data_IF_345548452566
#
_entry.id   IF_345548452566
#
_cell.length_a   1.000
_cell.length_b   1.000
_cell.length_c   1.000
_cell.angle_alpha   90.00
_cell.angle_beta   90.00
_cell.angle_gamma   90.00
#
_symmetry.space_group_name_H-M   'P 1'
#
loop_
_entity.id
_entity.type
_entity.pdbx_description
1 polymer ?
#
# COMPACT_ATOMS: atom_id res chain seq x y z
N UNK A 1 -29.99 -0.07 -11.69
CA UNK A 1 -29.87 1.03 -11.56
C UNK A 1 -29.50 1.62 -9.82
N UNK A 2 -30.41 1.16 -9.49
CA UNK A 2 -30.59 1.50 -8.15
C UNK A 2 -29.65 0.49 -6.91
N UNK A 3 -28.80 0.32 -7.31
CA UNK A 3 -28.06 -0.44 -6.38
C UNK A 3 -26.72 0.10 -5.74
N UNK A 4 -26.49 1.03 -6.94
CA UNK A 4 -25.27 1.50 -7.31
C UNK A 4 -25.24 3.05 -6.36
N UNK A 5 -26.23 3.71 -6.49
CA UNK A 5 -26.54 4.80 -6.04
C UNK A 5 -26.31 4.54 -4.11
N UNK A 6 -26.71 3.70 -3.49
CA UNK A 6 -26.56 3.57 -2.04
C UNK A 6 -25.21 3.38 -2.06
N UNK A 7 -23.79 3.53 -2.48
CA UNK A 7 -22.96 3.18 -2.42
C UNK A 7 -22.31 4.21 -2.62
N UNK A 8 -22.82 4.79 -3.35
CA UNK A 8 -21.98 6.56 -3.76
C UNK A 8 -22.09 7.65 -2.56
N UNK A 9 -23.62 7.30 -2.14
CA UNK A 9 -24.05 8.24 -1.54
C UNK A 9 -23.40 8.14 0.19
N UNK A 10 -23.14 6.73 0.21
CA UNK A 10 -22.53 6.47 1.79
C UNK A 10 -20.77 6.65 1.61
N UNK A 11 -20.15 6.92 0.67
CA UNK A 11 -19.07 7.47 0.61
C UNK A 11 -18.30 9.05 0.59
N UNK A 12 -20.07 9.49 -0.46
CA UNK A 12 -20.00 11.16 0.00
C UNK A 12 -20.01 11.78 0.96
N UNK A 13 -20.55 11.51 1.92
CA UNK A 13 -21.17 11.89 3.20
C UNK A 13 -19.65 12.14 4.14
N UNK A 14 -19.34 10.75 3.87
CA UNK A 14 -17.60 9.97 4.62
C UNK A 14 -16.44 11.16 4.14
N UNK A 15 -16.37 11.63 3.13
CA UNK A 15 -15.20 12.30 2.68
C UNK A 15 -14.62 13.54 3.17
N UNK A 16 -15.63 14.29 3.72
CA UNK A 16 -14.99 15.63 4.59
C UNK A 16 -14.27 15.33 5.38
N UNK A 17 -14.97 14.13 6.46
CA UNK A 17 -13.86 14.11 7.96
C UNK A 17 -12.48 12.73 7.63
N UNK A 18 -12.23 12.23 6.28
CA UNK A 18 -11.18 11.18 5.87
C UNK A 18 -9.69 11.71 6.53
N UNK A 19 -10.04 12.07 7.97
CA UNK A 19 -8.53 11.74 8.81
C UNK A 19 -8.46 10.65 8.81
N UNK A 20 -9.27 9.05 8.23
CA UNK A 20 -9.35 7.84 9.04
C UNK A 20 -9.88 7.01 8.36
N UNK A 21 -8.82 6.54 7.41
CA UNK A 21 -8.61 5.04 7.10
C UNK A 21 -7.25 4.54 7.14
N UNK A 22 -6.90 3.57 7.42
CA UNK A 22 -5.74 3.11 7.76
C UNK A 22 -5.79 1.26 6.94
N UNK A 23 -5.40 1.32 6.53
CA UNK A 23 -5.27 0.22 4.85
C UNK A 23 -4.00 -0.76 4.90
N UNK A 24 -3.81 -2.12 5.30
CA UNK A 24 -2.67 -2.85 5.24
C UNK A 24 -2.24 -3.21 4.10
N UNK A 25 -1.35 -3.18 3.63
CA UNK A 25 -0.94 -3.40 2.67
C UNK A 25 0.00 -4.80 2.79
N UNK A 26 0.21 -5.89 1.68
CA UNK A 26 0.71 -6.97 1.89
C UNK A 26 1.76 -6.72 1.10
N UNK A 27 3.19 -6.98 1.13
CA UNK A 27 4.23 -6.71 0.26
C UNK A 27 6.01 -6.43 0.78
N UNK A 28 6.65 -6.86 2.03
CA UNK A 28 7.60 -7.06 2.05
C UNK A 28 7.40 -7.67 3.54
N UNK A 29 8.19 -8.37 3.97
CA UNK A 29 8.72 -9.25 5.56
C UNK A 29 9.18 -8.55 5.76
N UNK A 30 8.91 -7.61 7.12
CA UNK A 30 10.37 -7.29 8.19
C UNK A 30 9.43 -6.77 9.48
N UNK A 31 9.32 -7.92 10.31
CA UNK A 31 8.87 -7.87 11.37
C UNK A 31 9.40 -6.55 12.27
N UNK A 32 8.33 -5.87 12.77
CA UNK A 32 8.23 -5.12 13.96
C UNK A 32 7.58 -3.47 13.16
N UNK A 33 7.37 -3.04 11.97
CA UNK A 33 6.70 -1.80 11.35
C UNK A 33 5.99 -2.05 10.21
N UNK A 34 4.92 -2.81 10.48
CA UNK A 34 3.59 -2.48 9.57
C UNK A 34 3.07 -1.41 8.64
N UNK A 35 3.47 -1.35 7.06
CA UNK A 35 2.93 -0.20 5.98
C UNK A 35 1.53 -0.20 5.89
N UNK A 36 1.00 0.54 6.50
CA UNK A 36 -0.55 0.89 5.97
C UNK A 36 -0.36 2.93 4.90
N UNK A 37 -1.80 2.45 4.48
CA UNK A 37 -1.93 3.82 3.79
C UNK A 37 -3.28 4.40 4.36
N UNK A 38 -3.05 5.86 4.15
CA UNK A 38 -4.43 6.91 4.35
C UNK A 38 -5.19 6.33 2.91
N UNK A 39 -4.54 6.21 2.17
CA UNK A 39 -5.12 6.19 1.04
C UNK A 39 -6.08 4.76 0.34
N UNK A 40 -7.81 4.75 0.51
CA UNK A 40 -7.78 3.47 0.10
C UNK A 40 -7.97 2.82 -1.45
N UNK A 41 -7.99 3.82 -2.18
CA UNK A 41 -7.21 3.16 -3.70
C UNK A 41 -5.59 3.10 -3.60
N UNK A 42 -5.06 3.20 -2.93
CA UNK A 42 -3.71 2.80 -2.89
C UNK A 42 -3.64 1.44 -2.34
N UNK A 43 -4.42 1.14 -0.71
CA UNK A 43 -4.39 0.09 -0.96
C UNK A 43 -5.01 -0.87 -1.60
N UNK A 44 -5.92 -0.59 -2.54
CA UNK A 44 -6.83 -1.49 -3.17
C UNK A 44 -5.58 -1.94 -4.40
N UNK A 45 -4.61 -1.02 -4.64
CA UNK A 45 -3.69 -1.11 -5.73
C UNK A 45 -2.76 -2.51 -4.90
N UNK A 46 -2.21 -2.18 -4.27
CA UNK A 46 -1.81 -3.15 -3.24
C UNK A 46 -2.11 -4.92 -3.30
N UNK A 47 -3.40 -4.62 -3.42
CA UNK A 47 -4.27 -5.89 -2.82
C UNK A 47 -4.91 -6.43 -3.92
N UNK A 48 -4.03 -6.25 -5.05
CA UNK A 48 -4.77 -6.26 -6.50
C UNK A 48 -2.97 -6.38 -7.63
N UNK A 49 -2.15 -6.04 -6.90
CA UNK A 49 -0.69 -6.26 -8.04
C UNK A 49 -0.59 -7.44 -8.15
N UNK A 50 -0.26 -8.60 -7.67
CA UNK A 50 0.16 -9.34 -7.48
C UNK A 50 -0.75 -10.63 -7.24
N UNK A 51 -0.03 -11.57 -7.45
CA UNK A 51 -0.99 -13.28 -7.58
C UNK A 51 -2.14 -13.40 -8.38
N UNK A 52 -2.15 -13.31 -9.45
CA UNK A 52 -3.28 -13.09 -10.07
C UNK A 52 -3.88 -13.93 -9.84
N UNK A 53 -4.00 -15.19 -9.92
CA UNK A 53 -4.62 -16.69 -9.86
C UNK A 53 -5.48 -17.03 -8.24
N UNK A 54 -5.06 -15.99 -7.10
CA UNK A 54 -5.43 -16.14 -5.61
C UNK A 54 -5.85 -14.76 -5.22
N UNK A 55 -7.28 -14.86 -4.24
CA UNK A 55 -7.43 -13.94 -4.22
C UNK A 55 -7.25 -12.87 -3.43
N UNK A 56 -7.38 -11.53 -3.45
CA UNK A 56 -6.61 -10.49 -2.60
C UNK A 56 -7.21 -10.38 -2.04
N UNK A 57 -6.53 -10.09 -0.42
CA UNK A 57 -7.20 -9.14 0.34
C UNK A 57 -6.55 -7.73 1.18
N UNK A 58 -7.76 -6.69 1.31
CA UNK A 58 -6.97 -5.83 2.50
C UNK A 58 -7.46 -5.98 4.01
N UNK A 59 -6.75 -5.18 4.66
CA UNK A 59 -7.32 -4.96 6.23
C UNK A 59 -7.79 -3.13 6.03
N UNK A 60 -8.61 -2.57 6.56
CA UNK A 60 -9.47 -1.66 7.05
C UNK A 60 -9.29 -1.24 8.49
N UNK A 61 -8.87 -0.21 8.88
CA UNK A 61 -8.96 0.08 10.62
C UNK A 61 -9.52 1.64 10.59
N UNK A 62 -10.82 2.19 11.55
CA UNK A 62 -10.45 3.68 11.79
C UNK A 62 -10.37 4.05 12.92
N UNK A 63 -8.69 4.40 12.70
CA UNK A 63 -7.86 5.04 13.99
C UNK A 63 -7.52 6.20 13.61
N UNK A 64 -7.07 6.97 15.08
CA UNK A 64 -6.74 8.37 15.02
C UNK A 64 -5.13 7.98 14.21
N UNK A 65 -4.57 9.52 13.79
CA UNK A 65 -2.83 9.03 13.27
C UNK A 65 -2.16 10.24 14.01
N UNK A 66 -1.10 9.62 14.08
CA UNK A 66 -0.95 10.86 14.98
C UNK A 66 0.60 11.95 13.72
N UNK A 67 0.58 12.97 13.82
CA UNK A 67 1.69 14.18 13.26
C UNK A 67 2.77 14.30 14.35
N UNK A 68 2.34 14.06 15.28
CA UNK A 68 3.30 14.83 16.72
C UNK A 68 4.33 13.85 16.99
N UNK A 69 5.44 13.83 15.81
CA UNK A 69 6.91 13.30 16.45
C UNK A 69 7.94 13.03 17.87
N UNK A 70 7.04 14.32 18.69
CA UNK A 70 7.26 14.79 19.96
C UNK A 70 6.92 13.49 21.27
N UNK A 71 6.05 12.88 20.73
CA UNK A 71 5.28 12.00 21.39
C UNK A 71 6.11 10.69 21.61
N UNK A 72 6.88 10.67 20.63
CA UNK A 72 7.50 9.30 20.14
C UNK A 72 8.66 9.55 20.51
N UNK A 73 9.22 9.09 22.29
CA UNK A 73 10.03 9.19 22.64
C UNK A 73 11.27 7.90 22.59
N UNK A 74 12.31 8.20 21.37
CA UNK A 74 13.23 6.97 21.41
C UNK A 74 14.15 6.80 22.19
N UNK A 75 14.21 7.58 23.30
CA UNK A 75 15.43 7.36 24.48
C UNK A 75 14.17 6.91 25.75
N UNK A 76 13.41 7.05 25.78
CA UNK A 76 13.05 6.22 26.49
C UNK A 76 11.99 4.68 26.36
N UNK A 77 11.87 4.24 25.00
CA UNK A 77 12.17 2.78 24.07
C UNK A 77 13.30 2.21 24.83
N UNK A 78 12.25 0.97 25.83
CA UNK A 78 12.95 0.26 26.29
C UNK A 78 12.98 -0.92 26.28
N UNK A 79 14.37 -1.53 26.08
CA UNK A 79 14.83 -3.01 25.48
C UNK A 79 14.24 -3.43 27.22
N UNK A 80 13.42 -4.15 27.20
CA UNK A 80 13.58 -4.93 28.01
C UNK A 80 14.43 -6.09 28.79
N UNK A 81 14.54 -5.87 30.25
CA UNK A 81 16.15 -7.00 30.36
C UNK A 81 16.72 -8.30 29.42
N UNK A 82 15.52 -8.73 29.47
CA UNK A 82 15.75 -9.93 28.26
C UNK A 82 16.28 -9.60 27.29
N UNK A 83 15.37 -8.32 26.55
CA UNK A 83 15.97 -8.27 24.92
C UNK A 83 17.61 -7.37 24.88
N UNK A 84 17.84 -7.29 26.21
CA UNK A 84 19.22 -6.73 25.87
C UNK A 84 20.47 -8.25 26.06
N UNK A 85 20.07 -9.20 26.57
CA UNK A 85 20.94 -10.35 26.65
C UNK A 85 21.04 -10.62 25.05
N UNK A 86 20.02 -10.59 24.08
CA UNK A 86 20.04 -10.90 22.93
C UNK A 86 19.68 -9.39 21.92
N UNK A 87 20.84 -8.62 21.64
CA UNK A 87 20.58 -7.42 21.05
C UNK A 87 20.45 -7.40 19.68
N UNK A 88 20.14 -8.40 18.97
CA UNK A 88 19.65 -8.42 17.13
C UNK A 88 18.47 -7.71 17.35
N UNK A 89 17.69 -7.38 17.99
CA UNK A 89 16.48 -6.76 18.39
C UNK A 89 16.62 -5.59 17.59
N UNK A 90 16.42 -4.51 16.59
CA UNK A 90 16.69 -3.43 15.62
C UNK A 90 15.45 -2.38 16.45
N UNK A 91 14.52 -2.46 17.02
CA UNK A 91 13.73 -2.19 17.84
C UNK A 91 13.28 -2.18 19.47
N UNK A 92 12.52 -0.23 19.23
CA UNK A 92 12.74 -0.56 21.07
C UNK A 92 11.37 0.18 21.48
N UNK A 93 10.87 -0.80 22.65
CA UNK A 93 9.61 -0.74 23.24
C UNK A 93 9.49 0.37 23.73
N UNK A 94 8.05 1.32 23.69
CA UNK A 94 8.22 2.47 24.45
C UNK A 94 6.88 2.09 25.66
N UNK A 95 7.49 2.25 26.56
CA UNK A 95 6.74 1.75 28.33
C UNK A 95 5.57 2.22 28.17
N UNK A 96 5.59 3.79 27.81
CA UNK A 96 4.38 4.80 27.79
C UNK A 96 2.99 4.92 26.75
N UNK A 97 3.32 3.54 25.65
CA UNK A 97 2.29 4.10 24.96
C UNK A 97 1.33 3.36 24.70
N UNK A 98 0.47 3.51 24.01
CA UNK A 98 -0.97 2.25 24.30
C UNK A 98 -0.74 1.27 23.32
N UNK A 99 -1.66 0.53 23.17
CA UNK A 99 -1.12 -0.88 22.16
C UNK A 99 -0.63 -0.78 21.16
N UNK A 100 -1.03 0.33 20.35
CA UNK A 100 -0.91 0.74 19.00
C UNK A 100 -0.96 1.96 18.43
N UNK A 101 0.16 2.68 18.08
CA UNK A 101 -0.01 4.12 17.73
C UNK A 101 0.45 4.29 16.09
N UNK A 102 0.01 4.83 15.34
CA UNK A 102 -0.12 5.18 14.36
C UNK A 102 0.71 6.64 13.51
N UNK A 103 1.47 6.43 13.02
CA UNK A 103 2.52 7.68 12.90
C UNK A 103 2.87 7.80 11.05
N UNK A 104 2.29 8.88 10.87
CA UNK A 104 3.16 9.22 9.50
C UNK A 104 4.04 10.09 9.66
N UNK A 105 5.00 8.93 8.80
CA UNK A 105 6.62 9.58 8.40
C UNK A 105 6.19 10.50 8.31
N UNK A 106 7.34 11.54 8.41
CA UNK A 106 8.09 13.07 7.40
C UNK A 106 8.51 12.16 6.00
N UNK A 107 7.89 12.95 4.95
CA UNK A 107 7.85 11.98 3.59
C UNK A 107 8.91 12.65 3.11
N UNK A 108 10.36 12.17 2.96
CA UNK A 108 11.52 12.45 2.43
C UNK A 108 11.29 11.83 0.83
N UNK A 109 10.76 11.33 0.91
CA UNK A 109 10.91 10.52 -1.09
C UNK A 109 9.21 10.34 -1.16
N UNK A 110 9.35 11.09 -2.28
CA UNK A 110 8.22 10.81 -3.01
C UNK A 110 7.37 9.35 -3.36
N UNK A 111 7.80 8.56 -3.17
CA UNK A 111 7.08 7.19 -2.82
C UNK A 111 6.18 6.89 -1.72
N UNK A 112 6.78 7.60 -0.53
CA UNK A 112 6.23 7.21 0.60
C UNK A 112 4.79 8.19 0.62
N UNK A 113 4.85 9.46 -0.37
CA UNK A 113 4.17 10.71 -0.68
C UNK A 113 3.06 10.19 -1.04
N UNK A 114 3.53 9.20 -2.65
CA UNK A 114 2.41 8.71 -3.58
C UNK A 114 1.56 7.64 -2.77
N UNK A 115 2.45 7.02 -1.54
CA UNK A 115 1.51 5.63 -0.77
C UNK A 115 0.85 6.18 0.13
N UNK A 116 1.27 7.26 0.24
CA UNK A 116 -0.03 7.66 1.51
C UNK A 116 0.45 7.00 3.17
N UNK A 117 1.74 6.93 2.72
CA UNK A 117 2.32 5.79 4.09
C UNK A 117 2.26 6.25 5.33
N UNK A 118 1.69 5.49 6.49
CA UNK A 118 1.70 5.84 7.88
C UNK A 118 2.31 3.83 8.34
N UNK A 119 2.81 4.26 9.44
CA UNK A 119 3.55 3.25 10.07
C UNK A 119 3.08 3.06 11.57
N UNK A 120 2.61 1.80 11.62
CA UNK A 120 2.58 1.52 13.32
C UNK A 120 3.58 1.01 13.89
N UNK A 121 3.57 1.63 14.94
CA UNK A 121 4.57 1.45 16.31
C UNK A 121 3.59 0.39 17.24
N UNK A 122 3.95 -0.62 17.39
CA UNK A 122 3.05 -1.65 18.48
C UNK A 122 3.95 -1.85 19.89
N UNK A 123 3.24 -1.48 21.31
CA UNK A 123 3.69 -1.86 21.89
C UNK A 123 4.79 -3.18 22.55
N UNK A 124 4.17 -4.24 22.20
CA UNK A 124 5.22 -5.41 22.30
C UNK A 124 5.26 -5.74 20.95
N UNK A 125 6.01 -6.00 20.19
CA UNK A 125 6.16 -6.99 18.88
C UNK A 125 6.51 -8.44 18.57
N UNK A 126 6.10 -9.38 19.92
CA UNK A 126 6.33 -10.64 20.13
C UNK A 126 4.70 -11.16 20.66
N UNK A 127 4.18 -10.11 20.87
CA UNK A 127 2.95 -10.34 21.41
C UNK A 127 1.33 -10.32 19.96
N UNK A 128 0.72 -11.26 19.80
CA UNK A 128 -0.54 -11.34 18.56
C UNK A 128 -1.18 -9.82 18.95
N UNK A 129 -1.02 -9.12 17.59
CA UNK A 129 -1.77 -7.80 18.02
C UNK A 129 -3.04 -8.37 17.40
N UNK A 130 -4.13 -7.41 18.77
CA UNK A 130 -5.39 -7.65 18.50
C UNK A 130 -5.72 -6.57 18.41
N UNK A 131 -6.10 -5.74 17.12
CA UNK A 131 -6.62 -4.68 17.23
C UNK A 131 -8.15 -4.23 16.91
N UNK A 132 -8.77 -3.42 18.04
CA UNK A 132 -10.17 -3.72 18.06
C UNK A 132 -10.93 -2.75 16.68
N UNK A 133 -11.87 -3.37 15.91
CA UNK A 133 -12.46 -2.08 15.05
C UNK A 133 -11.38 -2.99 13.60
N UNK A 134 -10.71 -3.98 13.43
CA UNK A 134 -9.56 -4.27 12.13
C UNK A 134 -11.01 -4.93 11.08
N UNK A 135 -10.90 -4.58 10.40
CA UNK A 135 -11.90 -5.33 9.54
C UNK A 135 -11.24 -6.08 8.14
N UNK A 136 -11.31 -6.88 7.59
CA UNK A 136 -11.19 -7.66 6.05
C UNK A 136 -11.85 -6.92 4.67
N UNK A 137 -11.09 -7.03 3.88
CA UNK A 137 -12.34 -6.84 2.26
C UNK A 137 -11.54 -7.68 1.59
N UNK A 138 -11.78 -8.69 1.15
CA UNK A 138 -11.62 -10.04 0.40
C UNK A 138 -11.60 -9.48 -1.01
N UNK A 139 -11.25 -10.08 -1.87
CA UNK A 139 -10.94 -9.61 -3.78
C UNK A 139 -10.80 -10.25 -4.54
N UNK A 140 -12.12 -11.14 -4.87
CA UNK A 140 -12.24 -12.27 -5.89
C UNK A 140 -10.79 -11.91 -6.80
N UNK A 141 -10.17 -13.26 -7.34
CA UNK A 141 -9.05 -13.37 -8.49
C UNK A 141 -9.48 -12.86 -9.41
N UNK A 142 -10.47 -12.87 -9.89
CA UNK A 142 -11.61 -12.52 -10.64
C UNK A 142 -12.09 -11.38 -11.01
N UNK A 143 -12.09 -10.55 -9.80
CA UNK A 143 -11.56 -8.79 -10.29
C UNK A 143 -10.86 -8.18 -10.48
N UNK A 144 -9.37 -8.36 -10.10
CA UNK A 144 -8.29 -8.53 -9.88
C UNK A 144 -7.82 -7.29 -11.53
N UNK A 145 -8.41 -8.10 -12.42
CA UNK A 145 -7.88 -7.44 -14.14
C UNK A 145 -8.74 -6.11 -13.60
N UNK A 146 -10.01 -5.71 -13.76
CA UNK A 146 -10.99 -4.96 -13.61
C UNK A 146 -10.40 -3.94 -12.92
N UNK A 147 -9.79 -4.66 -11.30
CA UNK A 147 -9.84 -3.34 -10.47
C UNK A 147 -8.56 -2.43 -10.75
N UNK A 148 -7.35 -3.43 -11.41
CA UNK A 148 -6.21 -2.51 -12.04
C UNK A 148 -6.30 -1.93 -12.81
N UNK A 149 -7.23 -2.15 -13.66
CA UNK A 149 -7.32 -1.05 -14.64
C UNK A 149 -8.04 -0.01 -14.33
N UNK A 150 -9.14 0.13 -13.64
CA UNK A 150 -9.89 1.26 -13.16
C UNK A 150 -9.06 2.09 -11.85
N UNK A 151 -7.76 1.44 -11.40
CA UNK A 151 -7.55 2.01 -10.44
C UNK A 151 -6.30 2.90 -11.33
N UNK A 152 -5.84 2.84 -12.28
CA UNK A 152 -4.98 3.39 -13.41
C UNK A 152 -5.55 4.28 -13.83
N UNK A 153 -6.92 4.19 -14.12
CA UNK A 153 -7.80 5.62 -14.99
C UNK A 153 -8.07 6.56 -13.57
N UNK A 154 -8.20 5.80 -12.71
CA UNK A 154 -8.11 6.84 -11.56
C UNK A 154 -6.58 7.37 -10.87
N UNK A 155 -5.68 7.12 -11.45
CA UNK A 155 -4.60 7.52 -11.40
C UNK A 155 -3.41 6.97 -10.66
N UNK A 156 -4.26 5.43 -10.20
CA UNK A 156 -2.95 4.83 -9.34
C UNK A 156 -2.26 3.64 -10.07
N UNK A 157 -1.57 4.53 -10.84
CA UNK A 157 -0.56 3.37 -11.33
C UNK A 157 0.72 2.75 -10.45
N UNK A 158 1.20 1.86 -11.22
CA UNK A 158 2.57 1.46 -10.60
C UNK A 158 3.77 2.34 -10.71
N UNK A 159 3.56 3.41 -12.10
CA UNK A 159 4.91 4.42 -11.97
C UNK A 159 4.31 5.30 -10.79
N UNK A 160 3.51 5.68 -10.55
CA UNK A 160 2.74 6.37 -9.86
C UNK A 160 3.48 5.99 -8.13
N UNK A 161 2.94 4.67 -7.79
CA UNK A 161 3.53 3.56 -6.82
C UNK A 161 4.98 3.37 -6.50
N UNK A 162 5.45 3.31 -7.49
CA UNK A 162 6.76 3.51 -7.50
C UNK A 162 7.65 4.53 -8.57
N UNK A 163 7.87 5.72 -8.29
CA UNK A 163 8.36 6.36 -8.83
C UNK A 163 9.55 6.27 -9.58
N UNK A 164 10.16 6.59 -10.59
CA UNK A 164 11.12 6.29 -11.19
C UNK A 164 11.49 5.63 -12.22
N UNK A 165 12.41 4.90 -13.16
CA UNK A 165 12.75 4.42 -13.85
C UNK A 165 12.02 2.53 -14.17
N UNK A 166 12.64 2.24 -12.94
CA UNK A 166 11.90 0.93 -12.48
C UNK A 166 10.36 1.13 -12.48
N UNK A 167 9.75 1.69 -12.00
CA UNK A 167 8.42 1.82 -12.13
C UNK A 167 7.50 1.76 -13.81
N UNK A 168 7.97 3.06 -14.31
CA UNK A 168 7.69 3.08 -15.67
C UNK A 168 7.69 2.28 -16.43
N UNK A 169 9.15 1.21 -16.61
CA UNK A 169 9.49 0.13 -16.71
C UNK A 169 8.54 -1.18 -16.89
N UNK A 170 8.13 -0.94 -15.66
CA UNK A 170 7.32 -2.38 -15.35
C UNK A 170 5.78 -2.36 -15.54
N UNK A 171 5.24 -0.84 -15.59
CA UNK A 171 4.24 -0.46 -16.23
C UNK A 171 4.04 -0.62 -17.36
N UNK A 172 5.26 -0.63 -18.65
CA UNK A 172 5.03 -0.65 -19.95
C UNK A 172 5.33 -2.09 -19.91
N UNK A 173 6.24 -2.64 -19.28
CA UNK A 173 6.25 -4.05 -19.28
C UNK A 173 4.57 -4.99 -19.42
N UNK A 174 3.79 -4.76 -18.51
CA UNK A 174 2.73 -5.14 -17.87
C UNK A 174 1.62 -4.64 -19.20
N UNK A 175 1.72 -3.62 -20.19
CA UNK A 175 0.71 -3.34 -20.48
C UNK A 175 1.36 -3.41 -21.79
N UNK A 176 2.32 -3.58 -22.34
CA UNK A 176 2.78 -3.59 -23.79
C UNK A 176 3.09 -4.81 -23.97
N UNK A 177 4.31 -5.39 -23.09
CA UNK A 177 5.31 -7.20 -23.31
C UNK A 177 4.14 -8.44 -22.82
N UNK A 178 3.65 -7.86 -21.87
CA UNK A 178 3.04 -9.26 -21.22
C UNK A 178 1.81 -9.62 -21.88
N UNK A 179 1.09 -8.57 -22.52
CA UNK A 179 0.21 -8.45 -22.96
C UNK A 179 0.52 -9.60 -24.44
N UNK A 180 1.30 -8.94 -25.39
CA UNK A 180 2.07 -9.42 -26.87
C UNK A 180 2.51 -11.07 -26.16
N UNK A 181 3.59 -11.22 -24.86
CA UNK A 181 3.90 -12.53 -24.69
C UNK A 181 2.54 -13.76 -24.45
N UNK A 182 1.54 -13.17 -23.77
CA UNK A 182 0.47 -14.06 -23.81
C UNK A 182 -0.53 -13.72 -24.80
N UNK A 183 -0.41 -13.41 -25.86
CA UNK A 183 -0.99 -13.56 -27.03
C UNK A 183 -2.33 -12.94 -27.16
N UNK A 184 -2.49 -12.00 -26.19
CA UNK A 184 -3.78 -10.97 -25.87
C UNK A 184 -3.65 -9.65 -26.88
N UNK A 185 -2.15 -9.23 -26.80
CA UNK A 185 -2.24 -8.46 -28.48
C UNK A 185 -1.28 -8.71 -29.53
N UNK A 186 -0.99 -8.66 -30.62
CA UNK A 186 -0.52 -9.19 -31.55
C UNK A 186 -0.17 -7.67 -32.08
N UNK A 187 1.45 -7.73 -32.26
CA UNK A 187 2.60 -6.74 -32.15
C UNK A 187 2.70 -6.90 -34.10
N UNK A 188 2.99 -6.11 -34.82
CA UNK A 188 3.34 -6.19 -36.16
C UNK A 188 4.52 -4.78 -36.21
N UNK A 189 5.47 -5.03 -36.50
CA UNK A 189 7.02 -3.90 -37.31
C UNK A 189 7.23 -3.97 -38.55
N UNK A 190 7.19 -2.92 -38.71
CA UNK A 190 7.51 -2.51 -40.35
C UNK A 190 8.89 -1.95 -40.33
N UNK A 191 9.48 -2.30 -41.41
CA UNK A 191 10.51 -1.66 -41.31
C UNK A 191 10.90 -0.75 -42.82
N UNK A 192 10.95 -0.12 -42.58
CA UNK A 192 10.95 0.76 -44.46
C UNK A 192 12.52 1.70 -44.16
N UNK A 193 13.02 1.31 -45.26
CA UNK A 193 14.46 2.19 -45.78
C UNK A 193 14.01 2.79 -47.01
N UNK A 194 14.39 4.43 -47.29
CA UNK A 194 14.15 4.88 -48.34
C UNK A 194 15.96 5.03 -48.34
N UNK A 195 16.69 4.93 -49.60
CA UNK A 195 17.66 5.18 -49.90
C UNK A 195 17.48 6.46 -51.05
N UNK A 196 18.08 7.75 -50.64
CA UNK A 196 18.08 8.23 -51.99
C UNK A 196 19.30 8.54 -52.86
N UNK A 197 19.08 7.72 -54.21
CA UNK A 197 20.53 8.05 -55.39
C UNK A 197 20.66 9.75 -54.99
N UNK A 198 22.00 9.89 -55.35
CA UNK A 198 22.59 11.24 -55.26
C UNK A 198 22.06 12.08 -56.45
#
# INVERSE_FOLDING_TARGET
AQAFSVTERQLHGSLLNMRRVVSRIYGALFRGSLDWSSNPLVALFFAVEQENGKDGAFYYLQHMVTDQYNLIDYRTANYTADARQAPASLFAIQPSQGEIVFVRPRYTDERYVNQKSILSNVKDPFVPLNVPGLKKIIIPSSLKYELRERLRILGISTSYIYPGLLGVAAEIKSHIFDPIISGRIKSIALRCSVDFDQ
#
